data_IF_783957437028
#
_entry.id   IF_783957437028
#
_cell.length_a   1.000
_cell.length_b   1.000
_cell.length_c   1.000
_cell.angle_alpha   90.00
_cell.angle_beta   90.00
_cell.angle_gamma   90.00
#
_symmetry.space_group_name_H-M   'P 1'
#
loop_
_entity.id
_entity.type
_entity.pdbx_description
1 polymer ?
#
# COMPACT_ATOMS: atom_id res chain seq x y z
N UNK A 1 19.81 24.95 4.98
CA UNK A 1 19.35 24.33 3.98
C UNK A 1 18.76 23.33 3.89
N UNK A 2 17.44 23.18 4.30
CA UNK A 2 16.95 22.33 4.64
C UNK A 2 16.83 20.83 3.95
N UNK A 3 17.19 20.18 3.58
CA UNK A 3 17.39 18.77 2.77
C UNK A 3 15.93 18.28 3.08
N UNK A 4 15.22 18.54 2.06
CA UNK A 4 13.81 17.51 2.17
C UNK A 4 13.97 16.30 2.05
N UNK A 5 13.28 15.33 3.00
CA UNK A 5 13.74 13.87 3.35
C UNK A 5 12.97 13.17 2.52
N UNK A 6 13.25 12.44 1.54
CA UNK A 6 12.59 11.84 -0.13
C UNK A 6 12.22 10.66 0.33
N UNK A 7 11.17 10.41 1.56
CA UNK A 7 10.59 9.34 2.01
C UNK A 7 9.98 8.47 0.94
N UNK A 8 10.76 7.01 1.00
CA UNK A 8 10.00 5.93 0.57
C UNK A 8 8.99 5.49 0.97
N UNK A 9 7.71 4.92 -0.16
CA UNK A 9 6.28 4.36 0.10
C UNK A 9 6.37 2.96 0.10
N UNK A 10 5.72 2.52 1.64
CA UNK A 10 5.76 1.23 1.68
C UNK A 10 4.17 1.06 1.46
N UNK A 11 3.26 0.18 0.88
CA UNK A 11 1.89 -0.22 1.11
C UNK A 11 1.77 -1.27 1.58
N UNK A 12 1.13 -1.24 2.65
CA UNK A 12 1.24 -2.43 3.53
C UNK A 12 -0.42 -2.57 3.34
N UNK A 13 -0.78 -4.60 2.92
CA UNK A 13 -2.01 -5.66 3.39
C UNK A 13 -2.01 -5.80 4.47
N UNK A 14 -2.88 -6.32 5.29
CA UNK A 14 -3.11 -6.29 6.55
C UNK A 14 -3.68 -7.96 6.17
N UNK A 15 -3.67 -9.30 7.13
CA UNK A 15 -3.73 -10.47 7.52
C UNK A 15 -5.41 -10.11 7.52
N UNK A 16 -5.95 -11.48 8.19
CA UNK A 16 -7.58 -11.55 8.32
C UNK A 16 -8.37 -12.56 7.32
N UNK A 17 -7.62 -13.27 6.65
CA UNK A 17 -8.15 -14.38 5.49
C UNK A 17 -9.28 -13.87 4.79
N UNK A 18 -9.14 -12.23 4.34
CA UNK A 18 -10.10 -11.72 3.60
C UNK A 18 -11.44 -11.38 4.23
N UNK A 19 -11.62 -11.97 5.55
CA UNK A 19 -12.96 -11.74 6.20
C UNK A 19 -13.44 -10.92 7.41
N UNK A 20 -11.96 -10.73 7.80
CA UNK A 20 -11.99 -9.96 8.99
C UNK A 20 -10.69 -8.96 9.13
N UNK A 21 -10.65 -8.07 10.36
CA UNK A 21 -9.52 -7.26 10.57
C UNK A 21 -9.77 -6.30 9.20
N UNK A 22 -9.05 -4.76 9.61
CA UNK A 22 -8.95 -3.35 8.72
C UNK A 22 -7.91 -3.06 9.06
N UNK A 23 -7.45 -1.88 8.11
CA UNK A 23 -6.44 -0.96 8.24
C UNK A 23 -5.84 -0.43 9.64
N UNK A 24 -7.17 0.15 10.30
CA UNK A 24 -7.26 0.82 11.36
C UNK A 24 -7.73 0.06 12.35
N UNK A 25 -7.63 -1.51 12.73
CA UNK A 25 -7.53 -1.90 14.01
C UNK A 25 -6.00 -2.24 14.67
N UNK A 26 -6.38 -2.26 15.78
CA UNK A 26 -5.33 -1.44 16.83
C UNK A 26 -3.91 -2.12 16.51
N UNK A 27 -3.76 -3.92 16.54
CA UNK A 27 -3.10 -4.44 16.22
C UNK A 27 -1.67 -3.29 14.43
N UNK A 28 -2.62 -3.58 13.77
CA UNK A 28 -2.07 -3.37 12.68
C UNK A 28 -2.21 -1.81 12.07
N UNK A 29 -2.44 -0.63 12.98
CA UNK A 29 -2.30 0.54 13.30
C UNK A 29 -0.71 0.74 13.61
N UNK A 30 -1.10 -0.03 15.15
CA UNK A 30 0.33 -0.04 15.91
C UNK A 30 1.63 -0.64 15.07
N UNK A 31 1.61 -1.70 14.51
CA UNK A 31 2.81 -2.21 13.13
C UNK A 31 3.21 -0.91 12.35
N UNK A 32 2.08 -0.40 11.47
CA UNK A 32 2.24 0.28 10.30
C UNK A 32 2.95 1.65 11.31
N UNK A 33 2.70 2.38 12.12
CA UNK A 33 3.26 3.12 13.12
C UNK A 33 4.73 2.79 13.60
N UNK A 34 4.62 1.47 13.92
CA UNK A 34 6.36 0.76 14.24
C UNK A 34 7.17 1.51 12.87
N UNK A 35 6.62 0.44 11.69
CA UNK A 35 7.54 1.14 10.82
C UNK A 35 7.67 2.47 9.92
N UNK A 36 6.86 3.64 10.41
CA UNK A 36 7.26 4.74 9.87
C UNK A 36 8.22 5.29 10.84
N UNK A 37 7.91 4.53 11.97
CA UNK A 37 9.13 5.27 13.42
C UNK A 37 10.26 5.08 13.15
N UNK A 38 10.92 3.39 12.65
CA UNK A 38 11.83 2.55 12.32
C UNK A 38 12.56 2.93 11.12
N UNK A 39 11.89 2.80 10.22
CA UNK A 39 12.23 2.63 8.68
C UNK A 39 12.02 4.21 8.05
N UNK A 40 11.68 4.91 8.25
CA UNK A 40 11.33 6.43 7.90
C UNK A 40 10.94 6.67 6.98
N UNK A 41 9.93 5.62 6.52
CA UNK A 41 8.71 5.45 5.37
C UNK A 41 7.18 6.36 5.62
N UNK A 42 7.19 6.70 4.10
CA UNK A 42 5.43 6.82 4.48
C UNK A 42 4.59 5.08 3.95
N UNK A 43 3.57 5.18 5.01
CA UNK A 43 2.91 3.63 5.18
C UNK A 43 1.63 3.99 4.99
N UNK A 44 1.47 3.07 3.59
CA UNK A 44 -0.15 3.13 3.10
C UNK A 44 -0.75 1.76 3.57
N UNK A 45 -1.48 1.88 4.55
CA UNK A 45 -2.33 0.99 5.13
C UNK A 45 -3.64 1.01 4.34
N UNK A 46 -3.45 -0.47 3.20
CA UNK A 46 -4.44 -1.13 2.48
C UNK A 46 -5.65 -1.30 3.26
N UNK A 47 -7.24 -0.78 3.37
CA UNK A 47 -8.86 -0.72 3.72
C UNK A 47 -8.96 -1.81 2.48
N UNK A 48 -9.05 -3.04 2.30
CA UNK A 48 -9.13 -3.73 1.15
C UNK A 48 -10.39 -4.52 1.66
N UNK A 49 -11.73 -4.43 0.81
CA UNK A 49 -12.82 -5.45 0.65
C UNK A 49 -12.84 -6.56 1.11
N UNK A 50 -14.10 -7.15 2.17
CA UNK A 50 -13.95 -8.29 2.59
C UNK A 50 -15.05 -9.28 1.66
N UNK A 51 -14.80 -10.33 2.27
CA UNK A 51 -15.57 -11.48 1.81
C UNK A 51 -16.71 -11.48 3.46
N UNK A 52 -17.83 -12.07 3.16
CA UNK A 52 -18.77 -12.80 2.11
C UNK A 52 -19.34 -11.32 0.91
N UNK A 53 -19.13 -10.36 1.58
CA UNK A 53 -19.87 -9.04 0.80
C UNK A 53 -18.79 -8.75 -0.35
N UNK A 54 -18.23 -8.83 -0.60
CA UNK A 54 -16.98 -8.51 -1.54
C UNK A 54 -16.24 -9.66 -1.92
N UNK A 55 -16.61 -10.73 -2.78
CA UNK A 55 -15.92 -12.10 -3.06
C UNK A 55 -14.80 -11.41 -3.82
N UNK A 56 -13.94 -12.68 -4.06
CA UNK A 56 -12.96 -12.97 -5.20
C UNK A 56 -13.27 -12.13 -6.39
N UNK A 57 -13.05 -11.31 -7.40
CA UNK A 57 -11.63 -10.81 -7.01
C UNK A 57 -11.27 -9.62 -6.88
N UNK A 58 -12.19 -9.10 -5.80
CA UNK A 58 -12.48 -7.62 -5.29
C UNK A 58 -11.23 -6.96 -4.20
N UNK A 59 -10.38 -8.20 -3.54
CA UNK A 59 -9.45 -7.90 -2.74
C UNK A 59 -7.65 -7.48 -3.73
N UNK A 60 -8.19 -8.22 -4.66
CA UNK A 60 -7.00 -8.35 -5.57
C UNK A 60 -7.18 -7.14 -6.38
N UNK A 61 -8.63 -6.83 -7.10
CA UNK A 61 -8.84 -5.43 -7.78
C UNK A 61 -8.13 -4.24 -6.45
N UNK A 62 -8.55 -4.08 -5.38
CA UNK A 62 -7.72 -3.18 -4.39
C UNK A 62 -6.48 -3.06 -4.20
N UNK A 63 -5.92 -4.18 -4.28
CA UNK A 63 -4.73 -4.30 -4.65
C UNK A 63 -3.92 -3.87 -5.39
N UNK A 64 -4.08 -3.50 -6.94
CA UNK A 64 -3.27 -2.84 -7.68
C UNK A 64 -4.00 -1.25 -8.23
N UNK A 65 -5.24 -1.85 -7.81
CA UNK A 65 -6.00 -0.02 -7.85
C UNK A 65 -5.20 0.98 -7.25
N UNK A 66 -4.59 0.52 -5.83
CA UNK A 66 -3.45 1.36 -4.74
C UNK A 66 -2.52 1.83 -5.52
N UNK A 67 -1.80 0.81 -6.36
CA UNK A 67 -0.75 1.02 -6.44
C UNK A 67 -1.05 2.11 -8.58
N UNK A 68 -2.11 1.55 -8.77
CA UNK A 68 -2.63 2.98 -9.69
C UNK A 68 -2.77 4.46 -9.64
N UNK A 69 -3.39 4.31 -7.97
CA UNK A 69 -3.74 5.65 -7.15
C UNK A 69 -2.74 5.86 -7.17
N UNK A 70 -1.62 5.60 -6.45
CA UNK A 70 0.01 6.28 -6.28
C UNK A 70 1.20 6.32 -7.37
N UNK A 71 0.45 5.83 -8.64
CA UNK A 71 1.08 6.79 -10.16
C UNK A 71 0.45 7.90 -10.74
N UNK A 72 -0.66 8.86 -10.08
CA UNK A 72 -1.40 9.73 -10.44
C UNK A 72 -0.68 10.51 -9.58
N UNK A 73 0.23 11.92 -9.59
CA UNK A 73 0.31 12.72 -8.82
C UNK A 73 -1.00 13.50 -8.81
N UNK A 74 -1.82 13.68 -8.97
CA UNK A 74 -3.23 14.42 -8.34
C UNK A 74 -3.45 13.66 -7.05
N UNK A 75 -3.78 12.31 -7.06
CA UNK A 75 -3.95 11.69 -6.11
C UNK A 75 -3.08 11.92 -5.24
N UNK A 76 -1.91 11.87 -4.99
CA UNK A 76 -1.13 11.65 -4.03
C UNK A 76 -0.97 13.46 -3.48
N UNK A 77 -0.90 14.31 -4.14
CA UNK A 77 -0.62 15.80 -3.43
C UNK A 77 -1.55 16.12 -2.67
N UNK A 78 -3.39 15.70 -2.90
CA UNK A 78 -4.23 15.56 -1.83
C UNK A 78 -4.17 15.19 -0.87
N UNK A 79 -3.42 13.85 -0.74
CA UNK A 79 -3.50 12.73 0.40
C UNK A 79 -1.83 12.47 1.61
N UNK A 80 -0.89 12.82 0.59
CA UNK A 80 0.48 12.60 1.23
C UNK A 80 0.54 13.49 1.96
N UNK A 81 1.51 13.77 3.26
CA UNK A 81 2.17 14.54 3.76
C UNK A 81 3.99 14.53 3.10
N UNK A 82 4.29 16.00 3.19
CA UNK A 82 6.15 15.89 2.35
C UNK A 82 6.25 14.99 1.14
N UNK A 83 7.31 15.50 0.04
CA UNK A 83 7.13 14.89 -1.04
C UNK A 83 7.24 13.08 -0.98
N UNK A 84 6.66 12.44 -1.60
CA UNK A 84 7.07 10.85 -1.27
C UNK A 84 7.54 10.22 -2.76
N UNK A 85 8.66 9.60 -2.46
CA UNK A 85 9.14 8.97 -3.38
C UNK A 85 8.86 7.85 -3.63
N UNK A 86 8.08 8.08 -5.08
CA UNK A 86 7.08 7.13 -5.39
C UNK A 86 8.25 6.07 -6.40
N UNK A 87 9.38 6.62 -6.64
CA UNK A 87 9.86 5.58 -7.52
C UNK A 87 11.02 5.11 -6.02
N UNK A 88 10.74 5.14 -5.11
CA UNK A 88 10.75 3.88 -4.25
C UNK A 88 9.36 3.65 -3.12
N UNK A 89 9.01 2.92 -4.08
CA UNK A 89 7.86 2.03 -3.25
C UNK A 89 8.09 0.85 -3.17
N UNK A 90 7.55 0.05 -2.48
CA UNK A 90 7.41 -1.30 -1.49
C UNK A 90 6.28 -2.16 -1.19
N UNK A 91 6.17 -3.05 -1.12
CA UNK A 91 4.73 -3.98 -0.80
C UNK A 91 5.56 -4.81 0.96
N UNK A 92 4.47 -4.84 1.91
CA UNK A 92 4.78 -5.06 2.72
C UNK A 92 3.49 -5.64 3.26
N UNK A 93 3.43 -7.23 4.12
CA UNK A 93 2.39 -7.60 4.22
C UNK A 93 2.26 -8.42 5.50
N UNK A 94 0.76 -9.22 5.75
CA UNK A 94 1.15 -10.23 6.84
C UNK A 94 -0.12 -11.10 6.13
N UNK A 95 0.00 -12.48 6.23
CA UNK A 95 -0.75 -13.56 6.12
C UNK A 95 -1.53 -13.55 4.69
N UNK A 96 -3.32 -13.56 5.07
CA UNK A 96 -3.72 -13.22 3.92
C UNK A 96 -3.23 -11.56 2.47
N UNK A 97 -2.81 -10.82 3.42
CA UNK A 97 -2.36 -9.80 2.97
C UNK A 97 -1.31 -10.13 1.70
N UNK A 98 -0.29 -11.47 1.55
CA UNK A 98 0.54 -11.86 0.96
C UNK A 98 0.61 -12.09 -0.28
N UNK A 99 -0.99 -13.00 -0.06
CA UNK A 99 -1.52 -13.37 -1.42
C UNK A 99 -1.94 -12.10 -2.37
N UNK A 100 -2.46 -11.03 -1.83
CA UNK A 100 -3.02 -10.08 -2.33
C UNK A 100 -1.73 -9.21 -2.82
N UNK A 101 -0.82 -8.87 -2.28
CA UNK A 101 0.41 -8.13 -2.69
C UNK A 101 1.02 -9.10 -4.04
N UNK A 102 1.08 -10.56 -3.92
CA UNK A 102 1.93 -11.42 -5.16
C UNK A 102 0.79 -11.09 -6.30
N UNK A 103 -0.46 -11.20 -6.18
CA UNK A 103 -1.30 -10.61 -7.19
C UNK A 103 -1.26 -9.44 -7.35
N UNK A 104 -0.98 -8.60 -7.37
CA UNK A 104 -1.18 -6.92 -7.24
C UNK A 104 0.38 -6.73 -8.24
N UNK A 105 1.42 -7.36 -7.54
CA UNK A 105 3.13 -7.66 -7.99
C UNK A 105 2.79 -8.12 -9.36
N UNK A 106 2.44 -9.03 -9.73
CA UNK A 106 2.00 -9.88 -11.58
C UNK A 106 1.23 -8.77 -11.85
N UNK A 107 0.25 -8.45 -11.06
CA UNK A 107 -0.29 -7.31 -12.22
C UNK A 107 0.28 -5.86 -12.30
N UNK A 108 0.92 -5.47 -11.44
CA UNK A 108 1.62 -4.19 -11.62
C UNK A 108 2.77 -4.45 -13.12
N UNK A 109 3.69 -5.73 -13.03
CA UNK A 109 4.46 -6.04 -14.40
C UNK A 109 3.37 -5.67 -15.68
N UNK A 110 2.21 -5.84 -16.00
CA UNK A 110 1.41 -5.89 -16.84
C UNK A 110 0.72 -4.37 -16.95
N UNK A 111 1.59 -3.30 -16.33
CA UNK A 111 0.77 -1.96 -16.38
C UNK A 111 2.08 -1.15 -16.23
N UNK A 112 2.28 -0.32 -17.42
CA UNK A 112 3.58 0.97 -17.90
C UNK A 112 2.74 2.45 -16.67
N UNK A 113 3.40 2.26 -15.36
CA UNK A 113 3.38 3.56 -14.42
C UNK A 113 4.26 4.48 -15.25
N UNK A 114 3.80 5.29 -14.69
CA UNK A 114 4.83 6.81 -15.17
C UNK A 114 5.53 6.90 -14.44
N UNK A 115 4.97 6.94 -13.14
CA UNK A 115 5.95 7.23 -12.35
C UNK A 115 6.36 6.37 -10.72
N UNK A 116 5.40 5.45 -10.45
CA UNK A 116 5.51 4.53 -9.82
C UNK A 116 6.55 3.39 -10.20
N UNK A 117 7.35 3.18 -9.15
CA UNK A 117 8.64 1.75 -9.57
C UNK A 117 8.35 0.90 -7.73
N UNK A 118 7.94 -0.34 -8.18
CA UNK A 118 7.64 -1.29 -7.34
C UNK A 118 8.71 -1.66 -7.13
N UNK A 119 9.72 -2.18 -5.92
CA UNK A 119 10.74 -2.79 -5.88
C UNK A 119 10.69 -3.84 -4.46
#
# INVERSE_FOLDING_TARGET
MIQYIDLSVMVFFHGGAYIVLSSDVKPYYNVCRKFTRELHVIVVSVDYRLAPEQRHPAQHDDGIDVLRFLDIEENRSKKFPENPNISRCFIAVDSAGGHIAHHAAVRASEFNFQQLRVR
#
